data_IF_375066388002
#
_entry.id   IF_375066388002
#
_cell.length_a   1.000
_cell.length_b   1.000
_cell.length_c   1.000
_cell.angle_alpha   90.00
_cell.angle_beta   90.00
_cell.angle_gamma   90.00
#
_symmetry.space_group_name_H-M   'P 1'
#
loop_
_entity.id
_entity.type
_entity.pdbx_description
1 polymer ?
#
# COMPACT_ATOMS: atom_id res chain seq x y z
N UNK A 1 -2.72 17.11 -12.12
CA UNK A 1 -3.84 16.28 -12.60
C UNK A 1 -4.93 17.01 -12.26
N UNK A 2 -6.07 17.13 -13.05
CA UNK A 2 -7.06 17.96 -12.57
C UNK A 2 -8.54 17.55 -13.38
N UNK A 3 -9.35 16.55 -13.38
CA UNK A 3 -10.41 16.60 -14.39
C UNK A 3 -11.24 15.74 -13.06
N UNK A 4 -12.81 16.28 -12.57
CA UNK A 4 -14.01 15.77 -12.12
C UNK A 4 -14.10 15.15 -11.04
N UNK A 5 -14.10 16.13 -9.96
CA UNK A 5 -14.80 15.53 -8.64
C UNK A 5 -16.21 16.33 -8.55
N UNK A 6 -16.96 16.56 -9.12
CA UNK A 6 -18.05 17.51 -9.08
C UNK A 6 -19.86 16.50 -9.00
N UNK A 7 -20.00 15.23 -9.07
CA UNK A 7 -20.85 15.01 -8.88
C UNK A 7 -20.91 12.97 -8.61
N UNK A 8 -20.74 13.55 -7.33
CA UNK A 8 -20.93 12.16 -6.25
C UNK A 8 -21.68 12.21 -5.09
N UNK A 9 -23.35 12.52 -4.91
CA UNK A 9 -24.16 12.52 -4.24
C UNK A 9 -24.87 12.10 -5.18
N UNK A 10 -25.76 10.66 -5.00
CA UNK A 10 -26.48 10.29 -4.65
C UNK A 10 -26.84 8.75 -5.65
N UNK A 11 -26.79 7.91 -4.68
CA UNK A 11 -27.37 6.00 -5.21
C UNK A 11 -26.73 5.30 -6.16
N UNK A 12 -26.22 4.20 -4.43
CA UNK A 12 -25.67 2.96 -4.99
C UNK A 12 -25.50 2.80 -6.40
N UNK A 13 -24.61 2.51 -7.44
CA UNK A 13 -23.88 1.31 -7.88
C UNK A 13 -22.41 0.99 -8.36
N UNK A 14 -22.13 -0.18 -7.53
CA UNK A 14 -20.62 -0.50 -8.18
C UNK A 14 -19.88 0.11 -9.68
N UNK A 15 -18.71 0.68 -9.74
CA UNK A 15 -18.34 0.92 -10.92
C UNK A 15 -17.18 0.50 -10.92
N UNK A 16 -16.97 -0.46 -11.08
CA UNK A 16 -15.17 -1.21 -11.94
C UNK A 16 -14.68 -0.02 -13.04
N UNK A 17 -13.23 0.56 -12.44
CA UNK A 17 -13.09 1.73 -13.61
C UNK A 17 -11.95 0.76 -14.07
N UNK A 18 -12.41 0.54 -15.37
CA UNK A 18 -11.41 -0.17 -16.18
C UNK A 18 -10.68 1.10 -16.67
N UNK A 19 -9.36 1.60 -16.28
CA UNK A 19 -8.65 2.41 -17.28
C UNK A 19 -8.12 1.21 -18.73
N UNK A 20 -8.58 1.73 -19.83
CA UNK A 20 -8.39 0.92 -21.24
C UNK A 20 -7.54 2.13 -21.83
N UNK A 21 -6.92 2.51 -22.18
CA UNK A 21 -5.72 2.93 -23.72
C UNK A 21 -6.34 3.78 -24.06
N UNK A 22 -5.06 4.95 -24.60
CA UNK A 22 -5.30 5.47 -25.85
C UNK A 22 -3.41 5.39 -26.18
N UNK A 23 -3.51 5.60 -27.61
CA UNK A 23 -2.62 5.02 -28.75
C UNK A 23 -1.85 6.06 -28.80
N UNK A 24 -0.88 6.05 -29.66
CA UNK A 24 0.39 6.80 -30.72
C UNK A 24 1.76 7.11 -30.20
N UNK A 25 2.92 6.71 -30.52
CA UNK A 25 3.04 6.59 -31.69
C UNK A 25 4.75 5.60 -32.08
N UNK A 26 3.98 4.55 -33.13
CA UNK A 26 4.83 3.44 -33.69
C UNK A 26 6.41 4.40 -34.57
N UNK A 27 7.37 4.42 -33.30
CA UNK A 27 8.71 4.47 -34.57
C UNK A 27 8.99 3.01 -34.31
N UNK A 28 9.27 2.27 -35.20
CA UNK A 28 10.42 1.51 -35.62
C UNK A 28 11.99 1.72 -35.65
N UNK A 29 12.80 0.72 -35.04
CA UNK A 29 13.87 0.64 -35.25
C UNK A 29 14.74 -0.60 -34.57
N UNK A 30 14.98 -0.99 -34.87
CA UNK A 30 15.73 -2.31 -34.34
C UNK A 30 15.95 -3.26 -33.16
N UNK A 31 15.53 -3.79 -33.91
CA UNK A 31 16.26 -4.82 -32.77
C UNK A 31 17.29 -5.46 -32.29
N UNK A 32 18.03 -5.63 -31.28
CA UNK A 32 19.47 -5.55 -30.80
C UNK A 32 19.27 -6.72 -29.39
N UNK A 33 19.19 -7.78 -29.47
CA UNK A 33 19.33 -8.62 -28.14
C UNK A 33 20.43 -8.02 -27.28
N UNK A 34 19.96 -7.76 -26.03
CA UNK A 34 20.72 -7.28 -24.72
C UNK A 34 20.45 -7.98 -23.71
N UNK A 35 21.25 -8.71 -23.52
CA UNK A 35 21.70 -8.95 -22.22
C UNK A 35 21.25 -8.64 -20.96
N UNK A 36 19.82 -9.53 -20.10
CA UNK A 36 19.56 -8.75 -18.62
C UNK A 36 20.72 -8.24 -17.97
N UNK A 37 21.15 -7.30 -17.83
CA UNK A 37 21.07 -6.31 -17.09
C UNK A 37 20.54 -6.63 -15.44
N UNK A 38 21.21 -6.67 -14.79
CA UNK A 38 20.23 -6.86 -13.62
C UNK A 38 20.50 -5.57 -12.92
N UNK A 39 19.40 -5.10 -13.44
CA UNK A 39 19.24 -3.28 -12.85
C UNK A 39 19.60 -3.56 -10.87
N UNK A 40 21.13 -2.80 -11.17
CA UNK A 40 21.22 -2.55 -9.44
C UNK A 40 20.60 -1.85 -9.21
N UNK A 41 19.62 -2.51 -7.86
CA UNK A 41 18.34 -1.71 -6.80
C UNK A 41 19.79 -0.48 -6.26
N UNK A 42 19.45 0.68 -6.68
CA UNK A 42 19.74 1.80 -5.90
C UNK A 42 20.12 1.69 -4.32
N UNK A 43 20.79 0.81 -3.63
CA UNK A 43 20.64 1.00 -1.85
C UNK A 43 21.32 2.27 -1.40
N UNK A 44 19.98 2.67 -0.72
CA UNK A 44 20.03 4.12 -0.03
C UNK A 44 21.36 3.62 0.95
N UNK A 45 22.24 4.40 0.89
CA UNK A 45 23.42 4.05 2.24
C UNK A 45 22.46 5.25 3.55
N UNK A 46 23.52 5.33 4.34
CA UNK A 46 23.06 6.61 5.73
C UNK A 46 23.45 7.60 5.25
N UNK A 47 24.83 8.02 4.64
CA UNK A 47 24.90 9.35 4.40
C UNK A 47 24.23 9.41 2.90
N UNK A 48 23.33 9.32 1.89
CA UNK A 48 22.56 9.54 1.35
C UNK A 48 21.40 9.73 2.09
N UNK A 49 20.84 9.12 2.91
CA UNK A 49 19.56 9.14 3.69
C UNK A 49 19.78 11.06 4.58
N UNK A 50 20.98 10.71 4.97
CA UNK A 50 20.88 12.22 6.02
C UNK A 50 21.21 13.66 4.85
N UNK A 51 21.58 12.93 3.49
CA UNK A 51 21.65 14.31 2.59
C UNK A 51 20.41 14.80 2.53
N UNK A 52 19.35 13.68 2.03
CA UNK A 52 17.97 13.94 2.02
C UNK A 52 17.34 14.34 2.99
N UNK A 53 17.49 14.30 4.03
CA UNK A 53 16.97 14.41 5.39
C UNK A 53 17.38 16.07 5.64
N UNK A 54 18.49 16.29 5.41
CA UNK A 54 19.01 17.84 5.56
C UNK A 54 18.31 18.86 4.49
N UNK A 55 18.09 17.97 3.21
CA UNK A 55 16.93 18.98 1.96
C UNK A 55 15.85 19.84 2.72
N UNK A 56 15.34 18.47 2.70
CA UNK A 56 13.69 18.62 3.39
C UNK A 56 13.85 20.03 4.55
N UNK A 57 14.62 20.21 4.69
CA UNK A 57 14.93 21.13 5.66
C UNK A 57 15.32 22.47 5.15
N UNK A 58 15.90 22.37 4.28
CA UNK A 58 16.38 23.50 3.32
C UNK A 58 15.43 24.30 2.09
N UNK A 59 14.71 25.33 2.76
CA UNK A 59 13.66 25.80 2.65
C UNK A 59 13.77 26.36 0.55
N UNK A 60 14.86 26.58 0.23
CA UNK A 60 15.28 26.75 -0.89
C UNK A 60 14.96 25.69 -2.02
N UNK A 61 15.11 24.26 -1.27
CA UNK A 61 14.89 23.13 -2.22
C UNK A 61 13.71 22.63 -1.99
N UNK A 62 12.86 23.38 -1.31
CA UNK A 62 11.04 22.79 -1.15
C UNK A 62 10.36 22.70 -2.17
N UNK A 63 9.48 21.65 -2.74
CA UNK A 63 8.81 22.47 -3.80
C UNK A 63 7.23 23.16 -3.71
N UNK A 64 7.75 24.35 -3.62
CA UNK A 64 6.27 25.53 -3.12
C UNK A 64 5.10 25.39 -3.92
N UNK A 65 5.11 24.91 -5.30
CA UNK A 65 4.15 25.04 -6.18
C UNK A 65 3.09 23.48 -5.45
N UNK A 66 4.26 22.53 -5.33
CA UNK A 66 3.06 21.08 -5.08
C UNK A 66 2.52 20.87 -3.41
N UNK A 67 3.70 22.20 -2.17
CA UNK A 67 3.24 22.26 -1.15
C UNK A 67 1.91 23.09 -0.97
N UNK A 68 2.05 23.95 -2.38
CA UNK A 68 0.33 24.94 -2.23
C UNK A 68 -0.87 24.39 -2.17
N UNK A 69 -0.40 22.96 -3.59
CA UNK A 69 -1.22 22.47 -4.14
C UNK A 69 -1.61 21.09 -2.46
N UNK A 70 -0.82 20.73 -1.48
CA UNK A 70 -1.61 19.81 -0.82
C UNK A 70 -2.45 20.44 -0.15
N UNK A 71 -2.00 22.02 0.51
CA UNK A 71 -2.47 22.94 1.60
C UNK A 71 -4.05 23.39 0.90
N UNK A 72 -4.25 23.31 -0.40
CA UNK A 72 -5.64 23.41 -0.82
C UNK A 72 -6.16 22.31 -1.06
N UNK A 73 -5.64 21.23 -0.93
CA UNK A 73 -5.98 20.14 -1.12
C UNK A 73 -6.72 19.45 -0.01
N UNK A 74 -5.92 19.81 1.12
CA UNK A 74 -6.41 19.35 2.80
C UNK A 74 -7.50 20.70 2.66
N UNK A 75 -7.59 21.51 2.62
CA UNK A 75 -8.48 22.63 2.47
C UNK A 75 -10.11 21.98 2.05
N UNK A 76 -10.10 21.13 1.03
CA UNK A 76 -10.85 20.66 0.41
C UNK A 76 -11.41 19.58 1.12
N UNK A 77 -11.01 18.37 1.47
CA UNK A 77 -10.88 17.24 1.66
C UNK A 77 -10.40 17.07 3.32
N UNK A 78 -10.42 18.13 4.24
CA UNK A 78 -10.03 18.09 5.84
C UNK A 78 -10.47 16.52 5.83
N UNK A 79 -11.84 16.42 6.23
CA UNK A 79 -12.90 15.48 6.70
C UNK A 79 -12.18 14.08 6.10
N UNK A 80 -12.06 13.84 4.74
CA UNK A 80 -11.52 12.74 4.55
C UNK A 80 -9.76 12.48 4.91
N UNK A 81 -8.85 13.11 5.42
CA UNK A 81 -7.85 12.85 5.78
C UNK A 81 -7.97 12.79 7.63
N UNK A 82 -8.45 13.36 7.88
CA UNK A 82 -8.79 13.17 9.14
C UNK A 82 -9.45 12.33 9.71
N UNK A 83 -10.02 11.65 8.93
CA UNK A 83 -10.90 9.90 9.12
C UNK A 83 -9.53 8.73 8.91
N UNK A 84 -8.73 8.84 8.79
CA UNK A 84 -7.41 7.87 8.85
C UNK A 84 -6.73 8.30 10.47
N UNK A 85 -6.58 7.17 10.65
CA UNK A 85 -5.40 6.72 11.98
C UNK A 85 -4.60 8.25 12.42
N UNK A 86 -3.67 8.51 11.08
CA UNK A 86 -2.80 9.44 11.66
C UNK A 86 -3.36 11.25 10.43
N UNK A 87 -4.13 11.92 11.13
CA UNK A 87 -4.08 13.35 10.47
C UNK A 87 -3.48 13.34 9.42
N UNK A 88 -3.13 13.57 7.86
CA UNK A 88 -2.14 13.86 7.23
C UNK A 88 -2.23 15.62 7.01
N UNK A 89 -1.66 16.25 8.04
CA UNK A 89 -1.40 17.70 7.54
C UNK A 89 0.05 17.64 6.49
N UNK A 90 -0.63 19.26 5.59
CA UNK A 90 0.48 19.69 4.49
C UNK A 90 1.67 19.70 5.13
N UNK A 91 3.05 19.58 4.45
CA UNK A 91 3.77 20.04 5.34
C UNK A 91 5.19 19.83 3.80
N UNK A 92 6.01 20.99 3.75
CA UNK A 92 6.69 21.45 2.98
C UNK A 92 7.97 20.35 2.61
N UNK A 93 8.41 19.97 1.15
CA UNK A 93 9.24 19.21 1.29
C UNK A 93 10.25 19.37 0.09
N UNK A 94 11.43 18.90 0.11
CA UNK A 94 12.48 19.16 -1.52
C UNK A 94 11.76 18.16 -2.24
N UNK A 95 11.94 19.02 -3.55
CA UNK A 95 11.92 18.02 -4.79
C UNK A 95 12.48 16.79 -4.49
N UNK A 96 11.30 15.37 -5.59
CA UNK A 96 11.38 14.60 -5.65
C UNK A 96 10.77 13.62 -6.82
N UNK A 97 11.63 12.62 -7.33
CA UNK A 97 10.99 11.76 -8.43
C UNK A 97 10.44 10.43 -7.90
N UNK A 98 9.79 9.96 -7.13
CA UNK A 98 9.16 9.00 -6.64
C UNK A 98 7.37 8.40 -6.65
N UNK A 99 7.16 7.34 -7.33
CA UNK A 99 5.67 6.81 -7.34
C UNK A 99 5.42 5.60 -6.75
N UNK A 100 4.55 5.77 -6.06
CA UNK A 100 3.96 4.54 -4.86
C UNK A 100 2.94 3.98 -5.25
N UNK A 101 2.64 2.57 -5.14
CA UNK A 101 1.51 1.94 -5.01
C UNK A 101 0.76 1.36 -4.23
N UNK A 102 -0.65 1.17 -3.89
CA UNK A 102 -1.91 0.91 -3.35
C UNK A 102 -2.74 0.29 -4.14
N UNK A 103 -2.73 -1.07 -3.75
CA UNK A 103 -3.27 -1.97 -4.80
C UNK A 103 -4.79 -2.86 -3.57
N UNK A 104 -5.61 -2.68 -3.29
CA UNK A 104 -6.71 -2.81 -2.93
C UNK A 104 -7.08 -4.61 -3.49
N UNK A 105 -6.91 -5.75 -3.12
CA UNK A 105 -7.58 -7.02 -3.41
C UNK A 105 -8.29 -8.04 -2.91
N UNK A 106 -9.15 -9.39 -2.92
CA UNK A 106 -9.70 -9.80 -2.46
C UNK A 106 -9.52 -11.73 -3.18
N UNK A 107 -9.44 -12.41 -1.93
CA UNK A 107 -9.65 -13.70 -2.00
C UNK A 107 -10.37 -14.25 -1.86
N UNK A 108 -11.21 -15.10 -2.32
CA UNK A 108 -12.29 -15.73 -2.00
C UNK A 108 -11.82 -17.06 -1.39
N UNK A 109 -12.34 -17.31 -0.66
CA UNK A 109 -12.25 -19.41 -0.31
C UNK A 109 -13.20 -19.40 0.93
N UNK A 110 -14.39 -20.50 -0.45
CA UNK A 110 -15.65 -20.84 0.21
C UNK A 110 -16.82 -19.86 0.64
N UNK A 111 -16.84 -20.05 2.13
CA UNK A 111 -17.73 -18.67 2.77
C UNK A 111 -17.27 -17.99 3.20
N UNK A 112 -15.52 -17.59 3.29
CA UNK A 112 -15.07 -16.71 3.40
C UNK A 112 -13.90 -15.83 2.82
N UNK A 113 -13.58 -14.75 3.09
CA UNK A 113 -12.94 -13.40 2.35
C UNK A 113 -11.64 -13.53 3.08
N UNK A 114 -10.66 -12.69 1.83
CA UNK A 114 -9.13 -12.43 2.78
C UNK A 114 -9.64 -10.59 2.01
N UNK A 115 -9.70 -9.93 2.59
CA UNK A 115 -9.16 -8.23 2.34
C UNK A 115 -8.27 -7.84 2.46
N UNK A 116 -7.69 -7.52 0.75
CA UNK A 116 -6.16 -7.68 1.74
C UNK A 116 -5.55 -5.81 1.11
N UNK A 117 -4.91 -5.03 1.01
CA UNK A 117 -4.39 -4.05 0.68
C UNK A 117 -2.68 -5.14 0.28
N UNK A 118 -2.05 -4.65 -1.00
CA UNK A 118 -0.84 -4.16 -1.19
C UNK A 118 0.11 -2.68 -0.91
N UNK A 119 1.32 -2.83 -0.75
CA UNK A 119 1.63 -1.32 -0.70
C UNK A 119 2.77 -1.45 -1.17
N UNK A 120 3.18 -0.85 -1.92
CA UNK A 120 4.73 -0.98 -2.87
C UNK A 120 5.27 0.74 -3.66
N UNK A 121 6.26 0.37 -4.43
CA UNK A 121 7.29 1.26 -4.99
C UNK A 121 7.11 1.15 -6.56
N UNK A 122 6.96 2.02 -7.10
CA UNK A 122 7.46 1.39 -8.45
C UNK A 122 8.92 1.14 -8.68
N UNK A 123 9.27 0.61 -9.48
CA UNK A 123 10.99 0.67 -9.38
C UNK A 123 12.06 1.85 -10.28
N UNK A 124 11.08 2.85 -10.79
CA UNK A 124 10.90 3.72 -11.46
C UNK A 124 9.82 4.77 -11.74
N UNK A 125 9.84 6.04 -11.64
CA UNK A 125 8.18 6.42 -12.04
C UNK A 125 7.83 6.16 -13.51
N UNK A 126 8.23 5.75 -14.62
CA UNK A 126 8.22 5.39 -15.65
C UNK A 126 7.65 3.82 -15.69
N UNK A 127 8.28 3.28 -14.72
CA UNK A 127 8.05 1.89 -14.53
C UNK A 127 6.65 1.16 -14.11
N UNK A 128 6.17 0.50 -15.22
CA UNK A 128 4.77 -0.53 -14.43
C UNK A 128 5.16 -1.32 -13.53
N UNK A 129 6.59 -1.44 -13.37
CA UNK A 129 6.74 -2.87 -12.28
C UNK A 129 6.64 -2.42 -10.34
N UNK A 130 6.08 -2.98 -10.12
CA UNK A 130 5.74 -2.35 -8.40
C UNK A 130 6.63 -3.35 -7.92
N UNK A 131 7.05 -2.80 -6.64
CA UNK A 131 8.12 -3.75 -5.61
C UNK A 131 7.35 -3.43 -4.40
N UNK A 132 6.74 -4.66 -4.10
CA UNK A 132 5.48 -4.85 -2.86
C UNK A 132 6.16 -4.49 -1.59
N UNK A 133 5.90 -3.45 -0.34
CA UNK A 133 7.06 -3.58 0.39
C UNK A 133 5.77 -4.04 1.91
N UNK A 134 4.73 -3.96 1.90
CA UNK A 134 3.52 -4.84 2.26
C UNK A 134 2.53 -5.20 2.04
N UNK A 135 2.26 -6.43 2.26
CA UNK A 135 0.79 -6.87 1.95
C UNK A 135 -0.15 -7.51 3.25
N UNK A 136 -1.40 -6.46 3.32
CA UNK A 136 -2.22 -7.03 4.72
C UNK A 136 -2.90 -7.14 4.67
N UNK A 137 -3.70 -8.42 4.76
CA UNK A 137 -4.61 -9.20 4.83
C UNK A 137 -5.47 -9.37 6.16
N UNK A 138 -6.56 -9.39 5.98
CA UNK A 138 -7.70 -9.26 7.11
C UNK A 138 -8.43 -10.37 6.81
N UNK A 139 -8.71 -11.76 7.32
CA UNK A 139 -9.65 -13.11 7.24
C UNK A 139 -11.15 -12.80 8.06
N UNK A 140 -12.26 -12.45 6.82
CA UNK A 140 -13.58 -12.25 7.05
C UNK A 140 -14.31 -13.11 6.49
N UNK A 141 -16.14 -13.24 7.07
CA UNK A 141 -16.80 -13.53 6.51
C UNK A 141 -17.31 -12.73 5.85
N UNK A 142 -17.37 -11.17 6.27
CA UNK A 142 -18.15 -10.12 5.99
C UNK A 142 -17.83 -9.68 4.52
N UNK A 143 -18.81 -10.03 3.76
CA UNK A 143 -18.40 -9.69 2.60
C UNK A 143 -18.67 -7.84 1.97
N UNK A 144 -18.92 -7.64 3.30
CA UNK A 144 -19.07 -5.77 2.82
C UNK A 144 -17.82 -5.30 3.57
N UNK A 145 -16.99 -6.08 4.06
CA UNK A 145 -15.69 -5.96 5.02
C UNK A 145 -15.04 -4.98 4.22
N UNK A 146 -14.63 -3.58 4.57
CA UNK A 146 -14.42 -2.31 3.59
C UNK A 146 -13.08 -1.89 4.14
N UNK A 147 -12.23 -1.83 3.20
CA UNK A 147 -10.74 -1.34 3.29
C UNK A 147 -10.58 0.03 3.13
N UNK A 148 -10.21 1.15 3.76
CA UNK A 148 -9.38 2.49 2.85
C UNK A 148 -7.90 2.44 3.14
N UNK A 149 -7.46 3.42 2.33
CA UNK A 149 -5.78 3.46 2.51
C UNK A 149 -5.52 4.47 1.96
N UNK A 150 -4.48 5.81 2.44
CA UNK A 150 -3.53 6.53 2.30
C UNK A 150 -2.36 6.53 2.48
N UNK A 151 -1.81 6.57 0.82
CA UNK A 151 -0.30 6.26 0.84
C UNK A 151 0.15 7.71 0.96
N UNK A 152 1.29 7.92 1.45
CA UNK A 152 2.11 8.90 1.24
C UNK A 152 3.44 9.20 0.68
N UNK A 153 3.89 9.58 -0.50
CA UNK A 153 5.09 9.80 -1.10
C UNK A 153 5.61 10.77 -0.74
N UNK A 154 5.22 11.63 -0.09
CA UNK A 154 5.72 13.22 0.51
C UNK A 154 7.36 12.91 1.01
N UNK A 155 7.27 11.42 2.32
CA UNK A 155 8.28 11.41 2.49
C UNK A 155 9.62 10.67 1.88
N UNK A 156 9.75 10.83 0.98
CA UNK A 156 10.66 9.93 -0.38
C UNK A 156 12.00 10.44 0.58
N UNK A 157 12.69 9.58 0.70
CA UNK A 157 13.01 7.85 -0.08
C UNK A 157 12.03 7.13 1.04
N UNK A 158 11.25 7.50 1.98
CA UNK A 158 10.62 6.56 2.91
C UNK A 158 9.38 6.55 2.27
N UNK A 159 8.57 5.38 2.13
CA UNK A 159 6.96 5.05 1.94
C UNK A 159 6.27 4.54 3.18
N UNK A 160 5.49 5.94 3.20
CA UNK A 160 4.40 5.44 4.23
C UNK A 160 2.79 5.49 3.88
N UNK A 161 2.32 4.54 4.58
CA UNK A 161 0.88 4.53 4.51
C UNK A 161 0.24 3.89 5.67
N UNK A 162 -1.47 4.38 5.54
CA UNK A 162 -2.43 4.21 6.24
C UNK A 162 -3.47 3.65 5.92
N UNK A 163 -4.17 3.05 6.74
CA UNK A 163 -5.46 2.91 6.40
C UNK A 163 -6.51 1.87 7.49
N UNK A 164 -7.77 2.01 6.90
CA UNK A 164 -8.37 1.09 8.28
C UNK A 164 -8.94 -0.18 7.57
N UNK A 165 -9.06 -1.31 8.44
CA UNK A 165 -10.09 -2.23 7.67
C UNK A 165 -11.24 -2.39 8.25
N UNK A 166 -12.81 -2.33 8.05
CA UNK A 166 -13.86 -2.33 8.61
C UNK A 166 -14.33 -3.67 8.43
N UNK A 167 -14.39 -4.68 9.15
CA UNK A 167 -14.94 -5.99 10.10
C UNK A 167 -16.54 -5.86 10.53
N UNK A 168 -17.71 -6.75 10.72
CA UNK A 168 -18.78 -6.44 10.86
C UNK A 168 -18.65 -6.00 12.89
N UNK A 169 -17.61 -6.56 13.57
CA UNK A 169 -17.86 -6.22 14.69
C UNK A 169 -16.28 -5.52 15.50
N UNK A 170 -15.35 -4.89 14.29
CA UNK A 170 -14.02 -4.57 14.97
C UNK A 170 -13.71 -3.46 13.68
N UNK A 171 -12.67 -2.68 14.02
CA UNK A 171 -12.03 -1.77 13.05
C UNK A 171 -10.41 -1.78 13.67
N UNK A 172 -9.73 -2.28 12.33
CA UNK A 172 -8.21 -2.58 12.53
C UNK A 172 -7.24 -1.07 11.58
N UNK A 173 -7.26 -0.01 12.32
CA UNK A 173 -6.68 0.55 12.05
C UNK A 173 -4.86 0.43 11.96
N UNK A 174 -4.52 0.79 10.85
CA UNK A 174 -2.83 0.40 10.36
C UNK A 174 -2.01 1.53 9.77
N UNK A 175 -0.81 1.28 10.48
CA UNK A 175 -0.03 2.76 9.92
C UNK A 175 1.20 1.70 9.59
N UNK A 176 1.50 2.00 8.19
CA UNK A 176 3.03 1.28 7.93
C UNK A 176 4.13 2.79 7.49
N UNK A 177 5.26 2.00 7.87
CA UNK A 177 6.56 2.73 7.08
C UNK A 177 7.26 1.78 6.57
N UNK A 178 8.37 2.15 5.58
CA UNK A 178 9.49 1.62 4.97
C UNK A 178 10.58 2.37 5.06
N UNK A 179 11.27 2.07 5.28
CA UNK A 179 12.83 3.10 4.67
C UNK A 179 13.56 2.14 3.84
N UNK A 180 14.43 2.82 2.58
CA UNK A 180 14.98 2.10 1.93
C UNK A 180 16.42 1.55 1.75
N UNK A 181 16.90 1.68 3.24
CA UNK A 181 17.76 0.91 4.09
C UNK A 181 17.19 -0.34 4.76
N UNK A 182 16.36 -0.53 4.45
CA UNK A 182 15.50 -1.87 5.11
C UNK A 182 14.69 -2.15 6.09
N UNK A 183 14.74 -0.86 6.69
CA UNK A 183 14.01 -1.04 7.89
C UNK A 183 12.15 -0.76 7.54
N UNK A 184 11.24 -1.41 8.29
CA UNK A 184 10.32 -1.91 7.73
C UNK A 184 9.47 -2.02 8.87
N UNK A 185 8.54 -1.18 8.93
CA UNK A 185 7.49 -1.58 10.80
C UNK A 185 5.62 -1.33 10.21
N UNK A 186 4.63 -2.06 10.53
CA UNK A 186 3.46 -2.05 10.58
C UNK A 186 2.72 -2.31 12.00
N UNK A 187 2.45 -0.99 12.29
CA UNK A 187 1.52 -0.80 13.97
C UNK A 187 0.19 -0.75 13.43
N UNK A 188 -0.52 -2.13 13.81
CA UNK A 188 -1.82 -2.48 13.48
C UNK A 188 -2.81 -2.74 14.73
N UNK A 189 -3.63 -1.52 14.92
CA UNK A 189 -4.26 -1.36 16.35
C UNK A 189 -3.43 -1.42 17.64
N UNK A 190 -2.21 -1.18 17.50
CA UNK A 190 -1.05 -1.04 18.96
C UNK A 190 -0.26 -1.79 18.88
N UNK A 191 -0.37 -3.15 17.75
CA UNK A 191 0.45 -4.14 17.78
C UNK A 191 1.78 -3.51 16.68
N UNK A 192 3.19 -3.66 17.00
CA UNK A 192 3.88 -3.28 16.15
C UNK A 192 4.52 -4.57 15.41
N UNK A 193 4.75 -4.36 14.29
CA UNK A 193 5.71 -5.79 13.28
C UNK A 193 6.83 -5.61 13.19
N UNK A 194 7.98 -5.98 12.52
CA UNK A 194 8.87 -5.88 12.26
C UNK A 194 9.24 -6.59 11.00
N UNK A 195 8.88 -5.76 9.53
CA UNK A 195 8.49 -6.54 8.49
C UNK A 195 9.67 -7.07 7.54
N UNK A 196 10.73 -6.86 7.96
CA UNK A 196 12.03 -7.59 8.42
C UNK A 196 12.09 -9.36 8.16
N UNK A 197 10.98 -9.81 9.30
CA UNK A 197 10.77 -11.03 9.73
C UNK A 197 9.89 -11.40 8.73
N UNK A 198 9.18 -10.70 7.57
CA UNK A 198 7.75 -10.96 6.84
C UNK A 198 7.09 -9.62 6.31
N UNK A 199 7.01 -9.16 4.90
CA UNK A 199 6.03 -8.74 4.22
C UNK A 199 4.82 -9.42 4.25
N UNK A 200 4.18 -10.16 4.86
CA UNK A 200 3.00 -10.07 4.51
C UNK A 200 2.04 -10.84 6.16
N UNK A 201 1.80 -9.94 6.66
CA UNK A 201 0.85 -9.88 7.70
C UNK A 201 -0.41 -9.94 7.73
N UNK A 202 -1.30 -11.33 8.07
CA UNK A 202 -2.78 -11.99 8.03
C UNK A 202 -3.52 -11.30 9.34
N UNK A 203 -4.36 -10.95 9.25
CA UNK A 203 -5.47 -10.79 10.99
C UNK A 203 -6.53 -11.47 10.48
N UNK A 204 -6.68 -12.32 12.05
CA UNK A 204 -7.15 -12.77 12.16
C UNK A 204 -8.64 -12.77 13.39
N UNK A 205 -9.72 -12.20 13.25
CA UNK A 205 -10.68 -11.18 14.01
C UNK A 205 -10.98 -12.06 14.53
N UNK A 206 -11.61 -12.26 15.98
CA UNK A 206 -12.10 -12.62 16.73
C UNK A 206 -13.38 -12.35 17.36
N UNK A 207 -14.50 -13.06 18.05
CA UNK A 207 -16.14 -12.45 18.26
C UNK A 207 -15.66 -11.82 19.67
N UNK A 208 -15.02 -11.85 20.45
CA UNK A 208 -14.65 -11.14 21.64
C UNK A 208 -13.62 -9.81 21.43
N UNK A 209 -13.53 -9.18 19.71
CA UNK A 209 -13.22 -8.39 19.42
C UNK A 209 -11.17 -8.54 19.59
N UNK A 210 -11.26 -9.36 19.94
CA UNK A 210 -9.21 -9.54 19.78
C UNK A 210 -9.23 -10.11 18.56
N UNK A 211 -7.24 -10.13 18.36
CA UNK A 211 -7.53 -10.80 16.81
C UNK A 211 -6.20 -11.69 17.18
N UNK A 212 -6.16 -13.18 16.62
CA UNK A 212 -4.92 -13.49 16.15
C UNK A 212 -4.45 -12.99 14.76
N UNK A 213 -2.87 -13.50 14.96
CA UNK A 213 -2.36 -12.92 13.57
C UNK A 213 -1.16 -14.12 12.95
N UNK A 214 -0.86 -13.53 12.04
CA UNK A 214 0.32 -14.63 11.16
C UNK A 214 1.06 -13.95 10.48
N UNK A 215 2.40 -13.32 10.58
CA UNK A 215 3.94 -13.15 9.52
C UNK A 215 4.18 -14.10 9.38
N UNK A 216 4.24 -14.11 7.59
CA UNK A 216 4.68 -14.72 6.77
C UNK A 216 5.97 -13.81 6.26
N UNK A 217 6.64 -14.64 5.66
CA UNK A 217 8.37 -14.21 4.81
C UNK A 217 7.58 -14.21 3.05
N UNK A 218 6.80 -14.89 3.02
CA UNK A 218 6.14 -14.92 1.60
C UNK A 218 5.47 -13.52 1.29
N UNK A 219 6.04 -13.04 -0.21
CA UNK A 219 5.50 -11.67 -0.42
C UNK A 219 5.22 -11.84 -2.17
N UNK A 220 4.12 -10.90 -2.60
CA UNK A 220 4.37 -11.19 -4.35
C UNK A 220 5.38 -11.26 -4.81
N UNK A 221 6.52 -10.49 -4.52
CA UNK A 221 7.73 -10.42 -5.13
C UNK A 221 8.67 -11.81 -5.16
N UNK A 222 8.12 -12.83 -4.43
CA UNK A 222 8.51 -13.77 -4.67
C UNK A 222 8.07 -14.92 -5.52
N UNK A 223 7.15 -14.52 -6.33
CA UNK A 223 6.53 -15.40 -7.03
C UNK A 223 5.93 -14.18 -8.88
N UNK A 224 6.04 -15.59 -9.69
CA UNK A 224 5.70 -14.54 -11.06
C UNK A 224 5.00 -14.17 -11.44
N UNK A 225 3.98 -14.73 -10.68
CA UNK A 225 2.50 -13.74 -10.84
C UNK A 225 1.55 -13.53 -9.25
N UNK A 226 0.64 -12.57 -9.37
CA UNK A 226 -0.49 -12.86 -8.06
C UNK A 226 -0.97 -14.15 -7.65
N UNK A 227 -1.81 -14.84 -8.72
CA UNK A 227 -2.76 -15.36 -8.55
C UNK A 227 -1.54 -16.44 -7.65
N UNK A 228 -0.38 -17.18 -7.96
CA UNK A 228 0.48 -17.92 -7.76
C UNK A 228 0.85 -17.68 -6.06
N UNK A 229 1.17 -16.48 -5.62
CA UNK A 229 1.20 -15.95 -4.24
C UNK A 229 -0.04 -16.14 -3.57
N UNK A 230 -1.41 -15.85 -4.41
CA UNK A 230 -2.81 -15.98 -3.80
C UNK A 230 -3.11 -17.54 -3.07
N UNK A 231 -2.38 -18.47 -4.08
CA UNK A 231 -2.56 -20.02 -3.49
C UNK A 231 -1.78 -20.48 -2.89
N UNK A 232 -0.55 -19.44 -2.80
CA UNK A 232 0.49 -19.82 -1.49
C UNK A 232 -0.01 -19.10 0.03
N UNK A 233 -0.56 -18.19 -0.04
CA UNK A 233 -1.42 -17.89 1.34
C UNK A 233 -2.41 -18.73 1.32
N UNK A 234 -3.14 -19.29 0.67
CA UNK A 234 -4.51 -20.26 1.08
C UNK A 234 -3.82 -21.69 1.85
N UNK A 235 -3.03 -22.02 0.98
CA UNK A 235 -1.93 -23.05 1.38
C UNK A 235 -1.29 -23.33 2.45
N UNK A 236 -0.53 -22.12 2.85
CA UNK A 236 -0.45 -22.29 4.32
C UNK A 236 -0.92 -22.85 5.27
N UNK A 237 0.05 -23.97 6.12
CA UNK A 237 -0.55 -24.54 7.06
C UNK A 237 -1.35 -23.90 8.07
N UNK A 238 -0.97 -22.66 8.83
CA UNK A 238 -1.04 -21.92 9.97
C UNK A 238 -2.28 -21.28 9.28
N UNK A 239 -2.76 -20.44 7.88
CA UNK A 239 -3.53 -20.31 7.41
C UNK A 239 -4.77 -20.77 7.42
N UNK A 240 -4.40 -22.55 6.90
CA UNK A 240 -5.68 -22.96 7.05
C UNK A 240 -5.99 -23.70 8.01
N UNK A 241 -5.42 -23.89 9.24
CA UNK A 241 -6.31 -23.85 10.71
C UNK A 241 -6.96 -22.94 10.98
N UNK A 242 -6.68 -21.81 10.59
CA UNK A 242 -7.97 -20.34 11.06
C UNK A 242 -9.06 -20.60 9.94
N UNK A 243 -9.25 -20.95 8.54
CA UNK A 243 -9.81 -21.14 7.53
C UNK A 243 -11.22 -21.89 8.35
N UNK A 244 -10.57 -22.86 8.73
CA UNK A 244 -11.66 -23.93 9.48
C UNK A 244 -12.04 -23.73 11.23
N UNK A 245 -11.11 -22.58 11.81
CA UNK A 245 -11.69 -21.94 13.25
C UNK A 245 -12.70 -21.57 13.87
N UNK A 246 -13.73 -22.02 14.20
CA UNK A 246 -14.88 -22.05 15.12
C UNK A 246 -14.71 -19.82 15.70
N UNK A 247 -14.20 -19.79 16.16
CA UNK A 247 -13.32 -18.81 17.15
C UNK A 247 -13.42 -17.26 16.19
N UNK A 248 -12.98 -17.57 14.41
CA UNK A 248 -13.12 -16.19 13.95
C UNK A 248 -14.54 -16.00 13.42
N UNK A 249 -14.47 -14.57 13.55
CA UNK A 249 -16.05 -14.24 12.95
C UNK A 249 -16.16 -14.79 11.75
N UNK A 250 -17.44 -15.22 12.05
CA UNK A 250 -18.32 -15.95 10.85
C UNK A 250 -19.52 -15.02 10.43
#
# INVERSE_FOLDING_TARGET
>A
MLIHLKDLIITKKFIFIVFGILFFSCHKEGKSDSVSQKVKEKKWNFEELNKKAIQHLDSTKWDLELFKQDIDTYKMYSEVFQSYPLNKSPFPVAKYDYAVSSIPFLIEVESRIFKGIRIGEYENPESEKIIDKLTLLVLTNDKNAEESTLVDSRNYPYLTAQGVFKVINNEFDWIFTYSPDGYSTLLLNMKLFDLRFGETVIIYPQTDKSFLYEQIKDSPNNYENFKDYTKSIIENPKVKNQLISHKNIK
#
